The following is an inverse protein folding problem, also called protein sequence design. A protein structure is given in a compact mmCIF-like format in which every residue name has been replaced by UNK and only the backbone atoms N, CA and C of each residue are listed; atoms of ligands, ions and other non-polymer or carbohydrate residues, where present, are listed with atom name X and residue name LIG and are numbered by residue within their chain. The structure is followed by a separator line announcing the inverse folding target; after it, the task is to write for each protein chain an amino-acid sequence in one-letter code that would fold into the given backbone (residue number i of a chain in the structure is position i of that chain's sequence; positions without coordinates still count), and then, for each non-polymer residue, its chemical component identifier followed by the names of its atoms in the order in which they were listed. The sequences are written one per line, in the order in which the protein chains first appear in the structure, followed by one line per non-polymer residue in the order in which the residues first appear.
data_IF_348009501997
#
_entry.id   IF_348009501997
#
_cell.length_a   1.000
_cell.length_b   1.000
_cell.length_c   1.000
_cell.angle_alpha   90.00
_cell.angle_beta   90.00
_cell.angle_gamma   90.00
#
_symmetry.space_group_name_H-M   'P 1'
#
loop_
_entity.id
_entity.type
_entity.pdbx_description
1 polymer ?
#
# COMPACT_ATOMS: atom_id res chain seq x y z
N UNK A 1 -37.29 -36.45 -54.21
CA UNK A 1 -37.20 -34.52 -53.62
C UNK A 1 -37.38 -34.71 -52.14
N UNK A 2 -38.04 -35.85 -51.67
CA UNK A 2 -38.32 -35.43 -50.45
C UNK A 2 -37.24 -36.14 -48.98
N UNK A 3 -35.89 -36.97 -49.48
CA UNK A 3 -34.73 -37.11 -49.07
C UNK A 3 -33.79 -35.68 -49.08
N UNK A 4 -33.78 -35.17 -49.40
CA UNK A 4 -32.78 -33.91 -50.10
C UNK A 4 -33.96 -33.04 -48.93
N UNK A 5 -34.27 -32.40 -49.52
CA UNK A 5 -35.52 -31.55 -48.61
C UNK A 5 -35.60 -32.11 -46.75
N UNK A 6 -35.39 -32.99 -46.33
CA UNK A 6 -35.71 -33.39 -45.06
C UNK A 6 -34.23 -32.82 -44.49
N UNK A 7 -32.76 -33.75 -45.57
CA UNK A 7 -31.81 -32.77 -44.72
C UNK A 7 -31.33 -31.29 -44.57
N UNK A 8 -32.29 -30.85 -45.89
CA UNK A 8 -31.64 -29.19 -46.00
C UNK A 8 -32.73 -29.06 -44.29
N UNK A 9 -33.48 -29.59 -43.96
CA UNK A 9 -34.30 -29.31 -43.08
C UNK A 9 -33.87 -29.57 -41.88
N UNK A 10 -33.28 -30.65 -41.73
CA UNK A 10 -32.18 -31.08 -40.56
C UNK A 10 -31.16 -29.67 -40.39
N UNK A 11 -30.31 -29.61 -41.21
CA UNK A 11 -29.33 -28.42 -41.89
C UNK A 11 -29.69 -27.20 -41.32
N UNK A 12 -30.96 -26.70 -41.36
CA UNK A 12 -31.63 -25.70 -41.11
C UNK A 12 -32.30 -25.21 -39.35
N UNK A 13 -32.32 -26.81 -38.53
CA UNK A 13 -32.66 -26.46 -37.26
C UNK A 13 -31.52 -26.88 -36.59
N UNK A 14 -30.27 -27.07 -37.06
CA UNK A 14 -29.21 -26.88 -36.23
C UNK A 14 -28.84 -25.42 -35.98
N UNK A 15 -28.27 -25.15 -34.55
CA UNK A 15 -27.67 -23.69 -34.10
C UNK A 15 -26.23 -23.14 -34.58
N UNK A 16 -25.80 -24.23 -35.39
CA UNK A 16 -24.57 -23.84 -36.16
C UNK A 16 -24.67 -23.65 -37.45
N UNK A 17 -23.96 -22.47 -37.65
CA UNK A 17 -23.92 -21.95 -39.01
C UNK A 17 -23.09 -23.15 -39.82
N UNK A 18 -23.86 -23.61 -40.74
CA UNK A 18 -22.95 -24.78 -41.86
C UNK A 18 -23.04 -24.31 -42.93
N UNK A 19 -21.57 -24.28 -43.72
CA UNK A 19 -21.36 -23.78 -45.41
C UNK A 19 -20.86 -25.51 -46.02
N UNK A 20 -21.16 -25.30 -47.21
CA UNK A 20 -20.42 -26.82 -47.73
C UNK A 20 -20.48 -26.17 -48.92
N UNK A 21 -19.10 -26.28 -49.65
CA UNK A 21 -18.85 -25.89 -50.97
C UNK A 21 -18.66 -27.34 -52.06
N UNK A 22 -18.34 -27.06 -53.10
CA UNK A 22 -18.20 -28.21 -54.23
C UNK A 22 -16.47 -28.17 -54.21
N UNK A 23 -16.14 -29.38 -55.08
CA UNK A 23 -14.23 -29.35 -55.31
C UNK A 23 -14.13 -28.74 -56.08
N UNK A 24 -14.43 -27.31 -56.11
CA UNK A 24 -13.86 -26.27 -57.19
C UNK A 24 -14.15 -25.21 -56.28
N UNK A 25 -14.59 -25.27 -54.75
CA UNK A 25 -14.84 -24.39 -53.54
C UNK A 25 -15.99 -23.21 -54.35
N UNK A 26 -17.10 -23.09 -54.71
CA UNK A 26 -18.20 -22.72 -54.56
C UNK A 26 -18.86 -23.11 -53.66
N UNK A 27 -19.71 -22.38 -53.05
CA UNK A 27 -20.57 -22.45 -52.19
C UNK A 27 -21.92 -23.43 -52.50
N UNK A 28 -22.22 -24.13 -52.52
CA UNK A 28 -23.55 -25.35 -52.96
C UNK A 28 -24.11 -25.50 -51.64
N UNK A 29 -24.24 -24.93 -50.66
CA UNK A 29 -25.38 -24.94 -49.06
C UNK A 29 -25.15 -24.00 -48.40
N UNK A 30 -26.01 -23.26 -47.89
CA UNK A 30 -25.73 -22.81 -46.49
C UNK A 30 -27.00 -22.46 -45.95
N UNK A 31 -26.70 -22.83 -44.33
CA UNK A 31 -28.12 -22.94 -43.40
C UNK A 31 -28.20 -21.41 -42.90
N UNK A 32 -29.64 -21.61 -42.95
CA UNK A 32 -30.09 -19.75 -42.04
C UNK A 32 -29.38 -19.45 -40.70
N UNK A 33 -28.68 -20.24 -39.99
CA UNK A 33 -27.93 -19.98 -39.23
C UNK A 33 -26.79 -19.55 -39.56
N UNK A 34 -26.33 -20.09 -40.55
CA UNK A 34 -24.91 -19.21 -41.04
C UNK A 34 -25.41 -17.86 -41.66
N UNK A 35 -26.32 -17.78 -42.42
CA UNK A 35 -26.46 -16.45 -43.07
C UNK A 35 -27.15 -15.44 -41.78
N UNK A 36 -27.28 -15.59 -40.40
CA UNK A 36 -27.82 -14.51 -39.54
C UNK A 36 -26.57 -14.41 -39.04
N UNK A 37 -25.38 -15.32 -38.61
CA UNK A 37 -24.35 -15.55 -37.71
C UNK A 37 -23.36 -14.24 -39.09
N UNK A 38 -23.17 -14.82 -40.29
CA UNK A 38 -22.42 -13.98 -41.31
C UNK A 38 -22.85 -12.73 -41.67
N UNK A 39 -24.42 -12.20 -41.32
CA UNK A 39 -24.97 -11.26 -41.60
C UNK A 39 -25.33 -10.99 -43.31
N UNK A 40 -25.10 -12.12 -44.15
CA UNK A 40 -25.14 -12.58 -45.75
C UNK A 40 -26.41 -13.38 -45.65
N UNK A 41 -27.23 -13.13 -46.76
CA UNK A 41 -28.46 -13.86 -47.53
C UNK A 41 -27.70 -14.79 -48.04
N UNK A 42 -28.17 -16.14 -47.72
CA UNK A 42 -27.61 -17.32 -48.98
C UNK A 42 -28.47 -17.26 -50.13
N UNK A 43 -29.28 -16.52 -50.87
CA UNK A 43 -28.96 -16.58 -52.29
C UNK A 43 -28.04 -15.28 -52.85
N UNK A 44 -27.18 -14.21 -51.80
CA UNK A 44 -26.37 -13.65 -52.73
C UNK A 44 -25.01 -14.30 -52.55
N UNK A 45 -24.50 -15.39 -52.11
CA UNK A 45 -23.21 -16.56 -51.96
C UNK A 45 -23.61 -18.09 -52.45
N UNK A 46 -24.23 -18.58 -52.49
CA UNK A 46 -24.88 -19.70 -52.93
C UNK A 46 -24.53 -19.54 -54.66
N UNK A 47 -23.43 -20.79 -54.99
CA UNK A 47 -23.01 -20.34 -56.51
C UNK A 47 -21.81 -19.68 -56.72
N UNK A 48 -21.37 -18.40 -55.62
CA UNK A 48 -20.22 -17.88 -56.25
C UNK A 48 -19.01 -18.53 -55.60
N UNK A 49 -17.90 -18.18 -55.76
CA UNK A 49 -17.01 -19.03 -55.00
C UNK A 49 -16.57 -18.08 -53.70
N UNK A 50 -15.83 -19.35 -52.73
CA UNK A 50 -16.20 -19.03 -51.10
C UNK A 50 -15.25 -17.98 -50.59
N UNK A 51 -14.12 -17.82 -51.27
CA UNK A 51 -13.26 -17.19 -51.05
C UNK A 51 -13.98 -15.30 -51.86
N UNK A 52 -14.67 -15.06 -52.87
CA UNK A 52 -15.16 -14.23 -52.99
C UNK A 52 -16.29 -13.25 -51.98
N UNK A 53 -16.91 -14.42 -51.61
CA UNK A 53 -18.25 -14.30 -50.79
C UNK A 53 -17.92 -14.11 -49.50
N UNK A 54 -17.21 -14.84 -48.75
CA UNK A 54 -16.72 -15.26 -47.35
C UNK A 54 -15.60 -14.49 -46.62
N UNK A 55 -15.24 -13.25 -46.33
CA UNK A 55 -14.14 -12.89 -45.99
C UNK A 55 -13.26 -14.01 -45.03
N UNK A 56 -11.97 -14.20 -45.42
CA UNK A 56 -11.36 -15.13 -43.75
C UNK A 56 -11.75 -16.83 -44.15
N UNK A 57 -12.47 -17.16 -44.83
CA UNK A 57 -13.20 -18.57 -45.04
C UNK A 57 -12.42 -19.48 -44.28
N UNK A 58 -11.12 -19.29 -45.02
CA UNK A 58 -10.12 -20.72 -44.97
C UNK A 58 -10.55 -22.19 -45.69
N UNK A 59 -11.68 -22.17 -46.20
CA UNK A 59 -12.50 -23.10 -46.79
C UNK A 59 -11.73 -23.28 -48.17
N UNK A 60 -11.23 -22.39 -48.86
CA UNK A 60 -10.14 -22.98 -50.10
C UNK A 60 -9.52 -23.86 -49.59
N UNK A 61 -8.56 -23.58 -48.36
CA UNK A 61 -7.00 -23.36 -47.97
C UNK A 61 -7.32 -25.12 -47.58
N UNK A 62 -8.76 -25.88 -46.98
CA UNK A 62 -8.70 -27.03 -46.37
C UNK A 62 -9.06 -27.69 -47.69
N UNK A 63 -9.53 -27.54 -48.81
CA UNK A 63 -10.44 -27.76 -50.05
C UNK A 63 -8.72 -27.84 -50.58
N UNK A 64 -7.98 -27.54 -50.79
CA UNK A 64 -6.37 -27.87 -51.14
C UNK A 64 -5.46 -28.61 -50.37
N UNK A 65 -5.58 -28.61 -49.50
CA UNK A 65 -4.37 -29.45 -48.16
C UNK A 65 -5.00 -30.59 -47.66
N UNK A 66 -6.40 -30.96 -47.95
CA UNK A 66 -7.04 -31.50 -47.68
C UNK A 66 -6.92 -31.80 -45.69
N UNK A 67 -5.96 -31.35 -45.34
CA UNK A 67 -6.65 -31.07 -43.83
C UNK A 67 -7.12 -30.60 -43.13
N UNK A 68 -7.61 -30.99 -42.09
CA UNK A 68 -9.51 -30.56 -41.35
C UNK A 68 -8.84 -29.55 -40.20
N UNK A 69 -9.56 -28.28 -40.88
CA UNK A 69 -9.56 -27.18 -39.63
C UNK A 69 -10.32 -27.74 -38.62
N UNK A 70 -10.30 -28.09 -36.88
CA UNK A 70 -10.98 -28.29 -35.96
C UNK A 70 -11.06 -27.06 -34.76
N UNK A 71 -11.90 -26.91 -34.57
CA UNK A 71 -12.44 -25.56 -33.56
C UNK A 71 -11.50 -24.38 -33.41
N UNK A 72 -11.29 -23.96 -34.71
CA UNK A 72 -10.18 -22.55 -34.61
C UNK A 72 -11.60 -21.37 -34.33
N UNK A 73 -10.77 -20.81 -33.84
CA UNK A 73 -11.38 -19.45 -33.48
C UNK A 73 -11.31 -18.55 -34.38
N UNK A 74 -12.25 -17.62 -35.05
CA UNK A 74 -12.07 -16.46 -36.69
C UNK A 74 -13.04 -15.30 -35.95
N UNK A 75 -11.88 -14.37 -36.48
CA UNK A 75 -12.90 -12.82 -35.89
C UNK A 75 -13.28 -12.67 -37.50
N UNK A 76 -14.50 -12.37 -36.79
CA UNK A 76 -15.33 -12.13 -38.64
C UNK A 76 -15.75 -10.03 -37.99
N UNK A 77 -14.93 -9.38 -38.23
CA UNK A 77 -14.88 -8.17 -37.80
C UNK A 77 -15.16 -8.13 -36.02
N UNK A 78 -16.53 -7.49 -36.12
CA UNK A 78 -16.78 -7.33 -33.98
C UNK A 78 -17.78 -9.13 -33.91
N UNK A 79 -17.63 -10.33 -34.39
CA UNK A 79 -18.15 -11.25 -34.33
C UNK A 79 -17.36 -12.24 -34.24
N UNK A 80 -16.92 -12.73 -33.05
CA UNK A 80 -16.02 -13.67 -32.95
C UNK A 80 -16.81 -15.63 -33.24
N UNK A 81 -16.26 -16.48 -34.26
CA UNK A 81 -16.76 -17.70 -34.34
C UNK A 81 -15.81 -18.52 -34.03
N UNK A 82 -16.82 -19.83 -33.57
CA UNK A 82 -16.02 -21.06 -33.44
C UNK A 82 -16.07 -21.96 -34.62
N UNK A 83 -14.69 -22.02 -35.35
CA UNK A 83 -14.95 -23.17 -36.44
C UNK A 83 -14.33 -24.38 -36.82
N UNK A 84 -15.15 -25.70 -37.10
CA UNK A 84 -14.30 -26.39 -38.23
C UNK A 84 -14.95 -26.90 -39.30
N UNK A 85 -13.76 -26.89 -40.06
CA UNK A 85 -13.73 -26.85 -41.60
C UNK A 85 -13.50 -28.84 -41.90
N UNK A 86 -14.06 -29.68 -42.46
CA UNK A 86 -14.19 -30.88 -42.74
C UNK A 86 -13.74 -31.12 -44.04
N UNK A 87 -12.91 -31.58 -44.83
CA UNK A 87 -12.83 -32.04 -46.29
C UNK A 87 -13.89 -33.03 -46.27
N UNK A 88 -14.49 -33.11 -47.14
CA UNK A 88 -15.76 -34.26 -48.00
C UNK A 88 -15.01 -34.95 -48.74
N UNK A 89 -14.93 -36.63 -48.54
CA UNK A 89 -14.00 -37.34 -49.67
C UNK A 89 -15.33 -38.36 -50.24
N UNK A 90 -15.11 -38.46 -51.14
CA UNK A 90 -15.46 -39.80 -52.11
C UNK A 90 -15.15 -41.51 -51.57
N UNK A 91 -15.18 -42.20 -51.85
CA UNK A 91 -14.81 -43.37 -51.91
C UNK A 91 -13.61 -44.20 -52.49
N UNK A 92 -13.10 -43.18 -52.95
CA UNK A 92 -11.92 -43.15 -53.26
C UNK A 92 -11.26 -42.36 -52.76
N UNK A 93 -11.83 -41.86 -51.93
CA UNK A 93 -10.54 -40.16 -51.05
C UNK A 93 -10.41 -39.41 -51.87
N UNK A 94 -10.98 -39.39 -52.80
CA UNK A 94 -10.63 -37.56 -53.77
C UNK A 94 -11.63 -36.75 -52.65
N UNK A 95 -11.05 -35.71 -52.46
CA UNK A 95 -11.85 -34.34 -51.81
C UNK A 95 -13.01 -34.03 -52.97
N UNK A 96 -14.21 -34.38 -52.79
CA UNK A 96 -15.76 -33.57 -53.08
C UNK A 96 -16.41 -32.46 -52.85
N UNK A 97 -15.83 -31.72 -51.77
CA UNK A 97 -15.95 -30.28 -51.12
C UNK A 97 -15.54 -30.48 -50.06
N UNK A 98 -15.94 -29.09 -48.78
CA UNK A 98 -15.66 -29.05 -47.70
C UNK A 98 -16.62 -28.63 -47.00
N UNK A 99 -16.96 -28.80 -45.64
CA UNK A 99 -18.35 -28.56 -44.96
C UNK A 99 -17.23 -27.69 -43.91
N UNK A 100 -17.93 -26.40 -43.56
CA UNK A 100 -17.78 -25.39 -42.98
C UNK A 100 -19.26 -26.08 -41.52
N UNK A 101 -18.21 -25.90 -40.13
CA UNK A 101 -19.35 -26.02 -39.05
C UNK A 101 -19.45 -24.70 -38.22
N UNK A 102 -19.87 -23.64 -37.40
CA UNK A 102 -19.29 -22.53 -37.05
C UNK A 102 -20.33 -21.94 -36.27
N UNK A 103 -20.48 -21.65 -34.76
CA UNK A 103 -21.31 -21.17 -33.86
C UNK A 103 -20.47 -20.01 -33.06
N UNK A 104 -21.43 -18.87 -33.37
CA UNK A 104 -20.83 -18.02 -32.66
C UNK A 104 -20.79 -17.34 -31.16
N UNK A 105 -19.55 -16.97 -30.35
CA UNK A 105 -19.02 -17.20 -29.59
C UNK A 105 -18.51 -15.74 -28.70
N UNK A 106 -19.29 -15.06 -29.69
CA UNK A 106 -19.04 -13.46 -29.26
C UNK A 106 -19.35 -13.19 -27.96
N UNK A 107 -20.12 -13.30 -27.75
CA UNK A 107 -21.05 -13.18 -26.05
C UNK A 107 -20.51 -14.14 -24.79
N UNK A 108 -19.91 -15.81 -25.26
CA UNK A 108 -18.98 -16.09 -24.21
C UNK A 108 -17.36 -15.59 -24.39
N UNK A 109 -16.73 -15.62 -25.57
CA UNK A 109 -15.30 -14.62 -25.13
C UNK A 109 -15.51 -13.24 -24.59
N UNK A 110 -16.42 -12.62 -24.64
CA UNK A 110 -16.69 -11.07 -24.16
C UNK A 110 -16.34 -11.18 -22.53
N UNK A 111 -17.28 -12.34 -22.09
CA UNK A 111 -17.42 -12.77 -20.93
C UNK A 111 -16.54 -13.68 -20.03
N UNK A 112 -15.55 -14.22 -20.72
CA UNK A 112 -14.48 -14.60 -20.17
C UNK A 112 -13.44 -13.51 -20.19
N UNK A 113 -12.93 -12.73 -21.49
CA UNK A 113 -12.45 -11.13 -21.29
C UNK A 113 -12.81 -10.89 -19.93
N UNK A 114 -14.43 -10.45 -19.63
CA UNK A 114 -14.79 -9.76 -18.58
C UNK A 114 -13.92 -10.38 -17.11
N UNK A 115 -14.39 -11.71 -16.98
CA UNK A 115 -13.67 -11.94 -15.83
C UNK A 115 -12.32 -12.51 -15.42
N UNK A 116 -11.68 -12.26 -16.71
CA UNK A 116 -10.35 -12.17 -16.76
C UNK A 116 -9.77 -10.81 -16.30
N UNK A 117 -10.21 -9.89 -16.89
CA UNK A 117 -9.79 -8.02 -16.45
C UNK A 117 -10.25 -8.04 -14.68
N UNK A 118 -11.43 -8.77 -14.19
CA UNK A 118 -11.88 -8.77 -13.09
C UNK A 118 -10.72 -9.35 -12.45
N UNK A 119 -10.24 -10.28 -12.73
CA UNK A 119 -9.38 -11.33 -11.60
C UNK A 119 -8.07 -10.23 -11.87
N UNK A 120 -6.99 -9.92 -12.62
CA UNK A 120 -6.65 -8.84 -12.68
C UNK A 120 -6.62 -7.41 -12.02
N UNK A 121 -7.98 -6.73 -12.60
CA UNK A 121 -7.87 -5.85 -11.01
C UNK A 121 -8.01 -6.34 -9.56
N UNK A 122 -8.47 -7.05 -9.25
CA UNK A 122 -8.47 -8.08 -8.26
C UNK A 122 -6.74 -8.49 -7.38
N UNK A 123 -6.05 -8.84 -8.55
CA UNK A 123 -4.84 -9.18 -8.15
C UNK A 123 -4.11 -7.56 -8.13
N UNK A 124 -4.37 -6.90 -9.07
CA UNK A 124 -3.50 -5.78 -8.55
C UNK A 124 -3.97 -5.32 -6.95
N UNK A 125 -5.09 -5.14 -6.95
CA UNK A 125 -5.45 -3.95 -5.50
C UNK A 125 -5.48 -4.97 -4.55
N UNK A 126 -5.05 -6.46 -4.62
CA UNK A 126 -4.56 -7.23 -3.59
C UNK A 126 -2.66 -6.86 -3.39
N UNK A 127 -2.33 -6.88 -4.56
CA UNK A 127 -0.35 -6.01 -4.41
C UNK A 127 -0.12 -4.94 -3.78
N UNK A 128 -1.39 -3.59 -4.31
CA UNK A 128 -1.23 -2.25 -3.93
C UNK A 128 -1.23 -2.23 -2.17
N UNK A 129 -2.39 -3.58 -1.34
CA UNK A 129 -2.78 -3.36 -0.03
C UNK A 129 -1.42 -4.10 0.41
N UNK A 130 -0.91 -5.17 0.27
CA UNK A 130 0.32 -5.51 0.04
C UNK A 130 1.95 -5.14 0.43
N UNK A 131 1.77 -4.04 -0.46
CA UNK A 131 3.02 -3.24 -0.99
C UNK A 131 2.93 -1.90 0.22
N UNK A 132 1.93 -2.22 0.71
CA UNK A 132 1.82 -0.60 1.60
C UNK A 132 2.59 -0.58 3.00
N UNK A 133 2.94 0.09 3.84
CA UNK A 133 3.82 0.19 5.12
C UNK A 133 3.07 0.35 6.11
N UNK A 134 1.94 0.85 5.87
CA UNK A 134 0.68 1.17 6.73
C UNK A 134 0.26 -0.39 7.05
N UNK A 135 0.06 -0.72 8.33
CA UNK A 135 -0.95 -1.96 8.59
C UNK A 135 -2.09 -1.32 7.95
N UNK A 136 -3.17 -2.37 7.30
CA UNK A 136 -4.59 -2.42 6.88
C UNK A 136 -5.40 -3.42 7.39
N UNK A 137 -6.25 -3.17 7.86
CA UNK A 137 -7.57 -4.54 8.32
C UNK A 137 -8.44 -3.97 7.84
N UNK A 138 -9.32 -5.17 7.41
CA UNK A 138 -10.76 -4.57 6.83
C UNK A 138 -11.62 -5.62 8.07
N UNK A 139 -12.75 -5.08 8.69
CA UNK A 139 -13.43 -5.91 9.50
C UNK A 139 -15.01 -5.86 8.79
N UNK A 140 -15.91 -7.26 8.37
CA UNK A 140 -17.03 -7.15 8.51
C UNK A 140 -18.60 -6.59 9.08
N UNK A 141 -19.36 -6.17 9.02
CA UNK A 141 -20.88 -6.11 9.09
C UNK A 141 -20.58 -6.23 10.65
N UNK A 142 -20.33 -7.82 10.89
CA UNK A 142 -20.40 -8.25 12.23
C UNK A 142 -19.00 -7.92 13.37
N UNK A 143 -18.23 -7.31 12.67
CA UNK A 143 -16.55 -6.65 13.17
C UNK A 143 -15.84 -7.98 12.91
N UNK A 144 -16.23 -9.02 12.43
CA UNK A 144 -15.07 -10.06 12.30
C UNK A 144 -13.93 -9.62 11.03
N UNK A 145 -12.90 -10.21 11.40
CA UNK A 145 -11.79 -9.29 10.50
C UNK A 145 -11.57 -10.43 9.17
N UNK A 146 -11.96 -9.55 8.13
CA UNK A 146 -12.00 -10.59 6.70
C UNK A 146 -10.80 -10.16 5.81
N UNK A 147 -9.73 -9.26 5.84
CA UNK A 147 -8.80 -9.16 5.04
C UNK A 147 -7.70 -8.04 6.59
N UNK A 148 -6.46 -8.60 6.29
CA UNK A 148 -5.51 -7.73 7.05
C UNK A 148 -4.00 -7.81 5.85
N UNK A 149 -3.06 -7.06 5.76
CA UNK A 149 -2.26 -6.73 5.10
C UNK A 149 -0.85 -7.33 6.07
N UNK A 150 0.48 -7.25 5.24
CA UNK A 150 1.60 -8.11 5.45
C UNK A 150 2.08 -7.11 6.52
N UNK A 151 1.73 -5.58 6.16
CA UNK A 151 2.26 -4.70 7.14
C UNK A 151 1.43 -4.77 9.36
N UNK A 152 0.43 -5.63 8.68
CA UNK A 152 -0.38 -5.56 9.83
C UNK A 152 0.60 -6.91 10.46
N UNK A 153 0.44 -7.97 9.89
CA UNK A 153 1.57 -9.04 10.63
C UNK A 153 2.87 -8.60 11.46
N UNK A 154 3.22 -7.44 10.90
CA UNK A 154 5.04 -6.94 11.24
C UNK A 154 4.28 -6.13 12.03
N UNK A 155 3.49 -5.42 12.56
CA UNK A 155 3.09 -4.59 13.46
C UNK A 155 2.44 -5.13 14.46
N UNK A 156 1.32 -5.98 14.47
CA UNK A 156 0.52 -6.00 15.12
C UNK A 156 1.27 -7.97 15.77
N UNK A 157 2.66 -8.54 15.65
CA UNK A 157 2.68 -9.66 15.33
C UNK A 157 1.89 -10.76 15.23
N UNK A 158 1.10 -10.66 14.98
CA UNK A 158 -0.01 -11.96 14.76
C UNK A 158 0.02 -12.12 13.07
N UNK A 159 0.02 -13.68 12.69
CA UNK A 159 -0.26 -14.09 11.35
C UNK A 159 -1.87 -13.80 10.67
N UNK A 160 -2.03 -13.47 9.47
CA UNK A 160 -3.30 -13.68 8.71
C UNK A 160 -4.34 -14.36 9.27
N UNK A 161 -3.72 -16.04 9.11
CA UNK A 161 -4.89 -17.08 9.65
C UNK A 161 -5.22 -16.90 11.18
N UNK A 162 -4.29 -16.23 12.11
CA UNK A 162 -4.51 -16.43 13.22
C UNK A 162 -6.24 -14.99 13.68
N UNK A 163 -6.08 -13.99 12.93
CA UNK A 163 -7.16 -12.92 12.72
C UNK A 163 -8.05 -13.17 12.06
N UNK A 164 -7.77 -13.76 10.79
CA UNK A 164 -9.15 -13.80 9.74
C UNK A 164 -10.31 -14.77 10.27
N UNK A 165 -11.80 -13.90 10.13
CA UNK A 165 -12.79 -14.52 10.56
C UNK A 165 -12.72 -14.39 12.26
N UNK A 166 -11.41 -13.99 12.89
CA UNK A 166 -11.74 -13.26 14.66
C UNK A 166 -12.38 -11.76 14.52
N UNK A 167 -13.29 -11.61 15.63
CA UNK A 167 -13.55 -10.68 16.19
C UNK A 167 -12.01 -9.72 16.25
N UNK A 168 -12.47 -8.36 16.04
CA UNK A 168 -11.56 -6.81 15.43
C UNK A 168 -11.00 -6.37 16.91
N UNK A 169 -11.61 -7.30 18.04
CA UNK A 169 -10.64 -6.72 19.53
C UNK A 169 -9.54 -7.91 19.99
N UNK A 170 -9.23 -9.06 18.61
CA UNK A 170 -8.12 -10.27 19.01
C UNK A 170 -6.98 -9.31 18.68
N UNK A 171 -6.30 -8.63 18.38
CA UNK A 171 -5.81 -7.61 18.10
C UNK A 171 -5.30 -6.24 19.61
N UNK A 172 -6.30 -6.11 20.18
CA UNK A 172 -5.88 -5.19 21.01
C UNK A 172 -5.74 -5.59 22.29
N UNK A 173 -4.49 -4.94 22.49
CA UNK A 173 -4.13 -5.21 24.00
C UNK A 173 -4.10 -4.12 25.16
N UNK A 174 -4.19 -3.21 24.90
CA UNK A 174 -5.09 -2.13 25.80
C UNK A 174 -5.99 -0.92 24.94
N UNK A 175 -7.63 -0.92 25.52
CA UNK A 175 -8.42 -0.34 24.81
C UNK A 175 -9.95 -1.05 24.58
N UNK A 176 -10.35 -0.42 23.50
CA UNK A 176 -11.24 -0.78 23.07
C UNK A 176 -11.24 -1.01 21.45
N UNK A 177 -11.54 -1.96 20.90
CA UNK A 177 -11.57 -2.06 19.46
C UNK A 177 -12.63 -0.84 18.82
N UNK A 178 -11.73 -0.10 17.70
CA UNK A 178 -12.31 1.05 16.63
C UNK A 178 -12.78 0.52 15.79
N UNK A 179 -12.43 -0.46 15.64
CA UNK A 179 -13.57 -0.83 14.19
C UNK A 179 -14.73 -1.19 14.89
N UNK A 180 -15.39 -1.81 16.49
CA UNK A 180 -16.42 -2.38 16.92
C UNK A 180 -17.36 -0.37 17.36
N UNK A 181 -16.71 0.58 17.29
CA UNK A 181 -17.46 1.45 17.48
C UNK A 181 -17.63 2.27 16.25
N UNK A 182 -16.90 1.79 15.32
CA UNK A 182 -17.37 2.50 13.79
C UNK A 182 -18.42 1.69 13.23
N UNK A 183 -18.80 0.50 13.41
CA UNK A 183 -19.43 -0.18 13.42
C UNK A 183 -20.63 0.19 14.14
N UNK A 184 -21.01 0.25 15.46
CA UNK A 184 -22.28 1.10 15.78
C UNK A 184 -22.41 2.24 15.55
N UNK A 185 -21.38 3.42 15.55
CA UNK A 185 -21.59 4.81 15.12
C UNK A 185 -21.90 5.30 13.69
N UNK A 186 -20.74 4.62 12.52
CA UNK A 186 -21.29 4.09 11.36
C UNK A 186 -20.84 5.63 10.70
N UNK A 187 -19.58 6.27 11.76
CA UNK A 187 -19.03 7.46 11.81
C UNK A 187 -17.80 7.38 12.19
N UNK A 188 -16.78 7.78 11.07
CA UNK A 188 -15.04 7.40 11.03
C UNK A 188 -14.39 8.19 12.22
N UNK A 189 -13.84 7.27 12.89
CA UNK A 189 -12.81 7.52 13.81
C UNK A 189 -11.45 8.04 13.60
N UNK A 190 -10.73 9.20 14.12
CA UNK A 190 -9.34 9.02 13.13
C UNK A 190 -8.82 9.51 14.93
N UNK A 191 -6.83 9.06 14.64
CA UNK A 191 -6.00 9.55 15.27
C UNK A 191 -6.37 8.00 16.65
N UNK A 192 -7.26 7.24 17.04
CA UNK A 192 -7.78 6.68 17.83
C UNK A 192 -6.12 5.86 18.36
N UNK A 193 -5.28 6.43 19.63
CA UNK A 193 -4.09 5.61 19.75
C UNK A 193 -4.72 4.18 20.57
N UNK A 194 -3.54 3.21 20.35
CA UNK A 194 -4.33 2.06 20.80
C UNK A 194 -2.99 1.30 21.15
N UNK A 195 -2.52 0.36 22.22
CA UNK A 195 -1.61 -0.55 22.35
C UNK A 195 -2.05 -2.29 21.41
N UNK A 196 -0.97 -2.64 20.36
CA UNK A 196 -1.87 -3.91 19.84
C UNK A 196 -0.38 -4.90 20.05
N UNK A 197 -1.28 -6.18 19.82
CA UNK A 197 -0.25 -7.09 19.34
C UNK A 197 -0.13 -7.81 20.88
N UNK A 198 0.88 -8.45 21.21
CA UNK A 198 1.77 -9.38 22.74
C UNK A 198 2.72 -8.30 22.65
N UNK A 199 3.17 -7.09 21.88
CA UNK A 199 4.61 -6.71 22.50
C UNK A 199 3.62 -4.84 22.58
N UNK A 200 2.72 -5.06 23.07
CA UNK A 200 1.70 -3.47 22.97
C UNK A 200 2.09 -2.66 22.57
N UNK A 201 2.43 -2.73 21.26
CA UNK A 201 3.46 -1.93 20.24
C UNK A 201 2.01 -0.20 20.31
N UNK A 202 2.75 0.89 20.24
CA UNK A 202 1.72 2.01 20.25
C UNK A 202 1.62 2.08 18.66
N UNK A 203 0.66 2.51 18.74
CA UNK A 203 -0.05 2.63 17.29
C UNK A 203 -1.35 3.86 17.36
N UNK A 204 -1.29 4.39 16.07
CA UNK A 204 -2.36 5.57 15.60
C UNK A 204 -2.91 4.84 14.46
N UNK A 205 -4.23 5.06 14.55
CA UNK A 205 -5.38 4.33 14.27
C UNK A 205 -6.11 5.21 13.54
N UNK A 206 -6.53 5.27 12.45
CA UNK A 206 -7.83 5.52 11.65
C UNK A 206 -8.47 4.32 11.45
N UNK A 207 -10.19 4.90 11.86
CA UNK A 207 -10.64 4.20 11.33
C UNK A 207 -12.29 4.20 10.26
N UNK A 208 -12.25 3.74 9.22
CA UNK A 208 -13.75 4.36 8.37
C UNK A 208 -14.80 3.50 7.87
N UNK A 209 -15.99 3.63 7.74
CA UNK A 209 -17.05 2.66 7.77
C UNK A 209 -17.24 2.34 6.27
N UNK A 210 -16.91 1.18 5.85
CA UNK A 210 -17.74 1.13 4.08
C UNK A 210 -18.54 0.67 3.98
N UNK A 211 -19.26 1.31 3.28
CA UNK A 211 -20.30 0.78 2.87
C UNK A 211 -20.36 0.89 0.71
N UNK A 212 -21.25 0.30 0.79
CA UNK A 212 -21.58 -0.71 -0.71
C UNK A 212 -22.52 -0.39 -0.98
N UNK A 213 -23.46 -0.03 -2.27
CA UNK A 213 -24.30 0.42 -2.44
C UNK A 213 -25.62 1.58 -1.48
N UNK A 214 -24.58 2.13 -0.72
CA UNK A 214 -25.38 2.10 0.38
C UNK A 214 -25.91 2.08 1.84
N UNK A 215 -25.40 0.34 1.61
CA UNK A 215 -25.20 -0.45 2.77
C UNK A 215 -23.96 -0.10 3.29
N UNK A 216 -23.82 -0.39 4.94
CA UNK A 216 -22.59 -0.88 5.65
C UNK A 216 -22.59 -2.16 5.45
N UNK A 217 -20.92 -2.91 4.85
CA UNK A 217 -20.78 -3.48 4.99
C UNK A 217 -19.55 -3.86 5.73
N UNK A 218 -18.59 -3.03 6.44
CA UNK A 218 -17.74 -3.30 7.16
C UNK A 218 -17.13 -1.94 7.59
N UNK A 219 -15.97 -2.19 8.11
CA UNK A 219 -14.87 -0.68 8.30
C UNK A 219 -13.60 -1.51 8.10
N UNK A 220 -12.60 -0.20 7.51
CA UNK A 220 -11.34 -0.15 7.36
C UNK A 220 -10.64 0.59 8.12
N UNK A 221 -9.73 -0.56 8.57
CA UNK A 221 -8.61 0.26 9.96
C UNK A 221 -7.08 0.65 8.82
N UNK A 222 -6.36 1.68 9.10
CA UNK A 222 -5.67 2.11 8.80
C UNK A 222 -4.63 2.59 10.16
N UNK A 223 -3.06 1.41 10.30
CA UNK A 223 -2.32 1.36 11.81
C UNK A 223 -1.22 1.92 11.04
N UNK A 224 -0.85 2.87 11.85
CA UNK A 224 0.42 3.34 11.69
C UNK A 224 1.26 2.91 12.77
N UNK A 225 2.50 2.37 12.77
CA UNK A 225 3.27 2.54 13.98
C UNK A 225 4.35 3.70 13.53
N UNK A 226 4.30 4.46 14.90
CA UNK A 226 4.56 6.03 15.65
C UNK A 226 5.32 5.30 16.70
N UNK A 227 6.19 3.99 17.07
CA UNK A 227 7.15 3.69 18.27
C UNK A 227 8.40 4.69 17.76
N UNK A 228 8.87 4.36 16.36
CA UNK A 228 9.91 4.99 15.74
C UNK A 228 9.96 6.80 16.07
N UNK A 229 9.16 7.24 15.95
CA UNK A 229 8.85 8.60 15.83
C UNK A 229 9.21 9.05 17.08
N UNK A 230 7.69 8.46 17.96
CA UNK A 230 8.10 9.02 19.41
C UNK A 230 9.18 8.57 20.11
N UNK A 231 10.02 7.44 19.47
CA UNK A 231 11.39 7.44 20.13
C UNK A 231 12.35 8.75 19.88
N UNK A 232 12.46 8.88 18.31
CA UNK A 232 13.49 10.11 18.44
C UNK A 232 12.75 11.33 18.74
N UNK A 233 11.31 11.67 19.00
CA UNK A 233 11.09 13.09 19.50
C UNK A 233 12.05 12.90 20.88
N UNK A 234 11.94 12.09 21.80
CA UNK A 234 12.41 11.73 23.07
C UNK A 234 13.41 12.19 23.20
N UNK A 235 14.38 11.67 22.08
CA UNK A 235 15.50 11.80 22.18
C UNK A 235 16.22 13.20 21.95
N UNK A 236 15.45 13.70 20.84
CA UNK A 236 15.33 15.08 20.41
C UNK A 236 14.95 16.57 21.22
N UNK A 237 14.33 15.98 22.55
CA UNK A 237 13.60 16.82 23.29
C UNK A 237 14.97 16.42 24.41
N UNK A 238 15.43 15.64 24.84
CA UNK A 238 16.38 15.09 25.71
C UNK A 238 17.78 15.92 25.51
N UNK A 239 18.38 15.65 24.36
CA UNK A 239 19.22 16.71 23.51
C UNK A 239 19.52 18.15 23.28
N UNK A 240 17.98 18.75 23.20
CA UNK A 240 17.85 20.21 23.05
C UNK A 240 17.77 20.64 24.84
N UNK A 241 17.10 19.73 25.64
CA UNK A 241 17.62 19.63 26.91
C UNK A 241 18.80 19.97 27.22
N UNK A 242 20.00 19.33 27.03
CA UNK A 242 21.38 18.95 27.95
C UNK A 242 21.81 20.50 26.91
N UNK A 243 21.49 20.85 25.85
CA UNK A 243 22.05 21.85 24.83
C UNK A 243 21.42 23.25 25.59
N UNK A 244 20.43 23.16 26.29
CA UNK A 244 19.38 24.57 26.95
C UNK A 244 20.58 24.74 28.28
N UNK A 245 21.31 23.47 29.11
CA UNK A 245 21.86 23.27 30.10
C UNK A 245 23.27 24.45 29.52
N UNK A 246 23.81 24.05 28.91
CA UNK A 246 25.16 23.96 28.11
C UNK A 246 25.48 25.13 27.52
N UNK A 247 24.49 26.34 27.86
CA UNK A 247 24.52 27.59 27.43
C UNK A 247 24.45 28.62 28.08
N UNK A 248 25.33 29.65 28.40
CA UNK A 248 24.89 30.93 29.42
C UNK A 248 23.72 31.52 28.71
N UNK A 249 22.85 32.12 29.66
CA UNK A 249 21.54 32.89 28.95
C UNK A 249 21.51 33.99 29.37
N UNK A 250 22.10 34.62 30.04
CA UNK A 250 22.23 35.69 30.75
C UNK A 250 23.57 36.75 30.14
N UNK A 251 23.41 38.16 30.43
CA UNK A 251 24.51 39.06 29.82
C UNK A 251 24.38 39.89 30.89
N UNK A 252 25.52 41.09 30.69
CA UNK A 252 25.63 41.89 31.48
C UNK A 252 24.49 42.89 31.51
N UNK A 253 23.35 43.29 30.79
CA UNK A 253 22.41 43.94 30.35
C UNK A 253 21.15 43.38 31.06
N UNK A 254 20.97 42.08 31.45
CA UNK A 254 20.03 41.68 32.01
C UNK A 254 20.29 41.71 33.87
N UNK A 255 21.49 41.97 34.23
CA UNK A 255 21.49 42.74 35.65
C UNK A 255 21.76 44.11 35.53
N UNK A 256 20.45 44.04 37.08
CA UNK A 256 19.93 45.34 37.03
C UNK A 256 20.69 46.24 38.63
N UNK A 257 21.52 46.89 37.96
CA UNK A 257 22.77 47.58 39.09
C UNK A 257 22.68 49.14 38.90
N UNK A 258 21.61 49.22 39.86
CA UNK A 258 21.47 50.85 40.22
C UNK A 258 22.20 51.72 41.11
N UNK A 259 22.34 50.86 42.02
CA UNK A 259 23.67 50.95 43.76
C UNK A 259 24.91 51.37 42.92
N UNK A 260 25.79 52.13 43.83
CA UNK A 260 27.38 52.60 43.49
C UNK A 260 27.46 51.25 43.44
N UNK A 261 27.66 50.02 44.61
CA UNK A 261 28.49 48.85 44.69
C UNK A 261 27.79 47.89 43.83
N UNK A 262 26.70 47.98 43.32
CA UNK A 262 26.28 47.07 42.10
C UNK A 262 27.11 47.58 41.00
N UNK A 263 26.79 48.95 40.28
CA UNK A 263 27.72 49.13 39.24
C UNK A 263 29.26 48.77 39.51
N UNK A 264 29.95 49.09 40.61
CA UNK A 264 31.31 48.66 40.41
C UNK A 264 31.77 46.83 40.38
N UNK A 265 30.78 46.29 40.70
CA UNK A 265 30.69 45.04 40.75
C UNK A 265 30.44 44.81 39.19
N UNK A 266 29.36 44.88 38.47
CA UNK A 266 29.47 44.94 36.74
C UNK A 266 30.58 45.17 36.52
N UNK A 267 30.98 46.30 36.23
CA UNK A 267 31.98 47.00 35.64
C UNK A 267 33.41 46.21 36.09
N UNK A 268 33.63 45.53 37.76
CA UNK A 268 34.99 44.23 37.44
C UNK A 268 34.78 43.29 36.56
N UNK A 269 33.51 42.73 36.72
CA UNK A 269 32.90 41.50 35.99
C UNK A 269 33.59 41.65 34.71
N UNK A 270 32.93 42.78 34.54
CA UNK A 270 33.68 42.98 32.52
C UNK A 270 34.87 43.10 32.55
N UNK A 271 35.67 43.60 33.32
CA UNK A 271 37.15 43.71 33.14
C UNK A 271 37.53 42.50 33.06
N UNK A 272 37.43 41.22 34.35
CA UNK A 272 37.48 40.09 34.48
C UNK A 272 37.27 39.05 33.19
N UNK A 273 36.07 39.37 32.44
CA UNK A 273 35.46 38.55 31.60
C UNK A 273 36.53 38.81 30.39
N UNK A 274 37.39 39.50 29.90
CA UNK A 274 37.96 39.49 28.78
C UNK A 274 39.63 38.88 29.26
N UNK A 275 39.84 38.28 29.86
CA UNK A 275 40.91 37.65 30.68
C UNK A 275 40.74 36.05 30.97
N UNK A 276 41.94 35.27 31.16
CA UNK A 276 41.78 33.90 30.92
C UNK A 276 41.45 33.27 32.77
N UNK A 277 41.72 34.61 33.59
CA UNK A 277 41.98 34.28 34.56
C UNK A 277 41.06 33.72 35.77
N UNK A 278 41.29 32.87 36.67
CA UNK A 278 39.62 32.36 37.33
C UNK A 278 39.39 33.36 38.51
N UNK A 279 37.80 33.51 38.22
CA UNK A 279 36.89 34.38 38.73
C UNK A 279 36.06 33.53 40.12
N UNK A 280 36.69 34.22 40.98
CA UNK A 280 35.98 33.65 42.42
C UNK A 280 34.62 34.63 42.62
N UNK A 281 32.98 34.15 42.33
CA UNK A 281 32.15 35.17 42.75
C UNK A 281 31.58 34.89 43.97
N UNK A 282 31.61 35.90 45.25
CA UNK A 282 31.27 35.74 46.46
C UNK A 282 30.45 36.86 46.68
N UNK A 283 29.03 35.94 47.85
CA UNK A 283 27.88 36.49 48.18
C UNK A 283 26.94 35.37 49.01
N UNK A 284 25.90 36.27 49.46
CA UNK A 284 25.09 35.00 50.13
C UNK A 284 24.11 34.56 48.81
N UNK A 285 23.44 33.42 49.75
CA UNK A 285 22.31 32.83 48.91
C UNK A 285 21.68 34.28 48.11
N UNK A 286 20.90 33.54 46.75
CA UNK A 286 20.06 34.26 46.34
C UNK A 286 20.51 35.36 45.49
N UNK A 287 21.87 36.26 46.22
CA UNK A 287 22.52 37.37 45.61
C UNK A 287 22.60 37.71 43.98
N UNK A 288 22.37 36.64 43.01
CA UNK A 288 22.40 37.20 41.67
C UNK A 288 24.14 36.36 41.20
N UNK A 289 24.53 35.62 41.67
CA UNK A 289 26.01 34.98 41.62
C UNK A 289 25.75 34.27 40.39
N UNK A 290 24.90 33.49 39.85
CA UNK A 290 24.49 32.67 38.58
C UNK A 290 24.51 33.61 37.49
N UNK A 291 23.71 34.76 37.70
CA UNK A 291 23.85 35.99 36.68
C UNK A 291 24.82 36.49 36.04
N UNK A 292 25.69 36.69 36.98
CA UNK A 292 27.07 37.02 36.97
C UNK A 292 28.40 36.00 36.25
N UNK A 293 28.17 34.97 36.35
CA UNK A 293 29.09 33.83 35.90
C UNK A 293 28.38 33.70 34.65
N UNK A 294 26.82 33.67 34.16
CA UNK A 294 26.85 33.43 32.79
C UNK A 294 26.99 34.73 32.19
N UNK A 295 27.19 35.75 32.54
CA UNK A 295 27.47 37.43 31.57
C UNK A 295 28.68 37.39 31.84
N UNK A 296 29.93 36.64 32.27
CA UNK A 296 31.30 37.01 32.36
C UNK A 296 31.46 35.58 31.32
N UNK A 297 30.76 34.51 31.36
CA UNK A 297 31.55 33.69 30.37
C UNK A 297 30.47 34.39 28.64
N UNK A 298 29.58 34.50 28.52
CA UNK A 298 29.09 35.23 27.41
C UNK A 298 29.98 36.50 27.10
N UNK A 299 30.57 37.58 27.96
CA UNK A 299 30.90 38.26 27.39
C UNK A 299 32.95 38.11 27.35
N UNK A 300 33.08 36.74 27.89
CA UNK A 300 34.47 36.23 27.46
C UNK A 300 34.88 35.89 26.18
N UNK A 301 36.06 35.46 26.13
CA UNK A 301 36.81 34.75 24.38
C UNK A 301 36.24 33.36 24.55
N UNK A 302 35.98 32.59 26.02
CA UNK A 302 34.84 31.56 26.12
C UNK A 302 33.62 31.32 25.70
N UNK A 303 33.03 32.48 25.09
CA UNK A 303 31.58 32.67 24.62
C UNK A 303 30.81 31.18 24.22
N UNK A 304 31.62 31.05 22.84
CA UNK A 304 31.42 29.42 22.26
C UNK A 304 31.75 28.65 22.58
N UNK A 305 32.11 28.43 23.99
CA UNK A 305 32.37 27.18 24.43
C UNK A 305 31.05 26.78 24.87
N UNK A 306 30.93 25.70 25.76
CA UNK A 306 30.12 24.95 26.76
C UNK A 306 30.34 26.18 28.05
N UNK A 307 28.80 26.41 28.73
CA UNK A 307 29.13 26.63 29.64
C UNK A 307 28.59 25.52 30.80
N UNK A 308 29.38 25.01 31.76
CA UNK A 308 28.71 23.95 31.86
C UNK A 308 28.71 24.57 33.81
N UNK A 309 27.13 24.60 33.85
CA UNK A 309 27.24 24.88 35.73
C UNK A 309 27.18 23.68 36.38
N UNK A 310 27.39 23.59 37.69
CA UNK A 310 27.65 22.34 38.41
C UNK A 310 27.43 22.87 39.86
N UNK A 311 26.24 22.54 40.00
CA UNK A 311 25.65 23.00 41.95
C UNK A 311 26.28 21.82 42.99
N UNK A 312 27.78 22.15 43.34
CA UNK A 312 28.38 21.87 44.54
C UNK A 312 28.08 21.37 46.24
N UNK A 313 26.90 22.32 45.81
CA UNK A 313 25.87 21.78 47.24
C UNK A 313 24.65 20.76 47.03
N UNK A 314 24.79 20.52 46.20
CA UNK A 314 23.83 19.20 45.94
C UNK A 314 24.31 17.87 45.50
N UNK A 315 26.26 17.91 45.96
CA UNK A 315 26.55 16.81 45.60
C UNK A 315 27.32 16.18 46.89
N UNK A 316 27.13 15.22 47.48
CA UNK A 316 27.71 14.83 48.53
C UNK A 316 29.62 15.07 48.76
N UNK A 317 29.90 15.88 50.00
CA UNK A 317 31.46 16.02 49.82
C UNK A 317 32.81 15.04 49.40
N UNK A 318 31.94 14.11 50.15
CA UNK A 318 32.70 12.61 49.65
C UNK A 318 33.42 12.15 48.99
N UNK A 319 31.90 12.48 47.62
CA UNK A 319 31.99 12.25 46.00
C UNK A 319 32.18 13.44 45.43
N UNK A 320 32.57 14.67 45.72
CA UNK A 320 32.91 16.07 44.91
C UNK A 320 34.00 15.82 44.41
N UNK A 321 35.05 15.63 44.83
CA UNK A 321 36.43 15.51 44.27
C UNK A 321 36.79 14.00 42.81
N UNK A 322 36.07 13.29 43.51
CA UNK A 322 35.89 11.85 42.51
C UNK A 322 34.92 12.32 41.57
N UNK A 323 33.73 12.93 41.36
CA UNK A 323 33.46 14.04 39.90
C UNK A 323 33.86 14.95 39.46
N UNK A 324 34.67 15.45 40.20
CA UNK A 324 35.18 16.95 39.38
C UNK A 324 36.74 16.65 38.53
N UNK A 325 37.19 15.40 39.57
CA UNK A 325 38.63 15.18 38.99
C UNK A 325 38.70 13.38 38.04
N UNK A 326 37.78 12.95 38.23
CA UNK A 326 37.76 11.62 37.58
C UNK A 326 38.50 10.42 38.89
N UNK A 327 38.18 9.32 38.60
CA UNK A 327 38.37 8.28 39.34
C UNK A 327 40.23 7.42 39.08
N UNK A 328 41.04 8.39 39.94
CA UNK A 328 42.84 7.58 39.37
C UNK A 328 43.15 6.77 41.08
N UNK A 329 43.06 5.74 40.67
CA UNK A 329 43.44 4.86 41.71
C UNK A 329 45.00 5.79 42.56
N UNK A 330 44.59 5.82 44.17
CA UNK A 330 44.85 5.77 45.40
C UNK A 330 45.21 7.74 45.13
N UNK A 331 44.32 8.32 44.14
CA UNK A 331 44.69 10.28 44.54
C UNK A 331 43.62 10.83 45.73
N UNK A 332 43.13 10.14 46.62
CA UNK A 332 42.75 10.23 47.91
C UNK A 332 42.79 8.99 49.06
N UNK A 333 42.65 9.78 50.16
CA UNK A 333 42.75 8.25 51.41
C UNK A 333 41.47 7.82 51.18
N UNK A 334 40.78 6.11 50.25
CA UNK A 334 39.78 5.65 50.20
C UNK A 334 39.78 5.24 49.04
N UNK A 335 40.43 5.99 47.88
CA UNK A 335 40.53 4.94 46.16
C UNK A 335 40.98 3.63 46.62
N UNK A 336 40.89 2.54 46.29
CA UNK A 336 41.08 1.40 46.12
C UNK A 336 40.79 1.38 44.81
#
# INVERSE_FOLDING_TARGET
MERAEFLERILNSIIEGVILTDKDGKIVFMNKQASLILGIPASQVVGKYVVDAIPNTRLHIVLKSGTPEIDRIQHLGTTAIITSRIPLKDQHGNIIGVLAVFRDITSAQKMAEEVTNLKEVEALLKAVIESTNDAISVADADGKIVLVNRAYTRITGFAASEVIGKPATIDIAEGESVHIKVAQSRQPIYRARLRVGPKKREVLVNVTPLFVKGEFRGSVAVIHDVSEIMKLNRELDEAKRLIRRMSAKYSFEDIVAESSKMKIAVSQAMKVAKTPATVLLRGESGTGKELFAHAIHNASDRKHNPFVSVNCSAIPESILESELFGYVGGAFTGAK
#
